data_IF_077753557989
#
_entry.id   IF_077753557989
#
_cell.length_a   1.000
_cell.length_b   1.000
_cell.length_c   1.000
_cell.angle_alpha   90.00
_cell.angle_beta   90.00
_cell.angle_gamma   90.00
#
_symmetry.space_group_name_H-M   'P 1'
#
loop_
_entity.id
_entity.type
_entity.pdbx_description
1 polymer ?
#
# COMPACT_ATOMS: atom_id res chain seq x y z
N UNK A 1 -10.32 12.10 -3.27
CA UNK A 1 -9.24 11.62 -2.74
C UNK A 1 -8.52 10.60 -2.78
N UNK A 2 -7.32 10.53 -3.53
CA UNK A 2 -7.18 9.21 -3.53
C UNK A 2 -5.81 8.81 -2.44
N UNK A 3 -5.65 7.53 -2.35
CA UNK A 3 -5.24 6.89 -1.09
C UNK A 3 -3.84 6.28 -1.78
N UNK A 4 -2.94 7.10 -1.91
CA UNK A 4 -1.43 6.25 -2.45
C UNK A 4 -0.86 5.70 -1.16
N UNK A 5 -0.27 4.49 -1.30
CA UNK A 5 0.24 3.67 -0.67
C UNK A 5 1.30 3.00 -0.93
N UNK A 6 2.07 2.87 -0.01
CA UNK A 6 3.59 2.04 0.01
C UNK A 6 3.62 1.13 1.01
N UNK A 7 3.78 -0.05 0.41
CA UNK A 7 4.48 -1.44 1.22
C UNK A 7 5.39 -1.51 1.73
N UNK A 8 6.10 -1.80 2.50
CA UNK A 8 7.24 -2.89 3.18
C UNK A 8 8.39 -2.29 4.09
N UNK A 9 8.47 -2.86 5.11
CA UNK A 9 9.75 -2.71 6.28
C UNK A 9 9.55 -4.63 6.89
N UNK A 10 8.49 -5.25 7.17
CA UNK A 10 8.64 -6.49 7.53
C UNK A 10 8.65 -7.66 6.24
N UNK A 11 8.69 -8.79 6.75
CA UNK A 11 9.10 -10.05 5.84
C UNK A 11 7.75 -10.99 6.76
N UNK A 12 7.06 -11.71 5.78
CA UNK A 12 6.14 -12.61 6.36
C UNK A 12 7.45 -13.30 7.36
N UNK A 13 7.36 -14.23 8.56
CA UNK A 13 8.13 -14.15 9.32
C UNK A 13 9.26 -15.35 8.60
N UNK A 14 8.58 -16.00 7.58
CA UNK A 14 8.66 -17.55 6.79
C UNK A 14 9.82 -17.10 5.49
N UNK A 15 9.40 -15.75 4.88
CA UNK A 15 10.87 -15.52 4.20
C UNK A 15 11.67 -14.43 4.30
N UNK A 16 12.22 -14.51 3.25
CA UNK A 16 13.38 -13.73 3.37
C UNK A 16 13.71 -12.67 1.80
N UNK A 17 12.61 -12.68 0.97
CA UNK A 17 12.13 -11.88 0.11
C UNK A 17 10.55 -10.17 0.27
N UNK A 18 11.27 -9.71 -0.94
CA UNK A 18 9.67 -9.34 -1.42
C UNK A 18 8.24 -9.55 -0.43
N UNK A 19 7.85 -8.48 0.45
CA UNK A 19 6.63 -7.77 -0.14
C UNK A 19 6.49 -8.16 -1.51
N UNK A 20 5.83 -9.23 -2.39
CA UNK A 20 5.90 -9.62 -3.86
C UNK A 20 4.27 -8.75 -4.17
N UNK A 21 3.80 -8.16 -5.50
CA UNK A 21 2.71 -7.98 -5.48
C UNK A 21 1.26 -9.09 -5.18
N UNK A 22 0.77 -8.06 -4.55
CA UNK A 22 -0.64 -8.81 -3.88
C UNK A 22 -0.36 -9.56 -2.72
N UNK A 23 0.82 -9.18 -2.40
CA UNK A 23 0.93 -10.03 -0.31
C UNK A 23 0.06 -9.12 0.32
N UNK A 24 -0.51 -8.15 0.02
CA UNK A 24 -1.29 -7.20 1.01
C UNK A 24 -2.96 -7.79 0.68
N UNK A 25 -3.21 -8.81 0.29
CA UNK A 25 -4.54 -8.67 -0.40
C UNK A 25 -5.00 -9.68 1.47
N UNK A 26 -4.07 -10.36 1.27
CA UNK A 26 -4.81 -11.60 2.86
C UNK A 26 -4.83 -10.27 4.02
N UNK A 27 -3.95 -9.06 4.12
CA UNK A 27 -4.21 -8.39 5.11
C UNK A 27 -5.64 -7.19 4.53
N UNK A 28 -5.29 -6.97 3.98
CA UNK A 28 -6.68 -5.98 3.34
C UNK A 28 -7.80 -6.56 3.63
N UNK A 29 -8.26 -8.02 3.24
CA UNK A 29 -9.85 -8.59 3.49
C UNK A 29 -9.73 -9.48 4.69
N UNK A 30 -8.70 -9.19 5.81
CA UNK A 30 -9.27 -10.10 6.98
C UNK A 30 -8.41 -11.92 6.86
N UNK A 31 -8.05 -11.94 5.56
CA UNK A 31 -7.95 -13.71 5.39
C UNK A 31 -6.43 -14.01 5.92
N UNK A 32 -5.98 -13.59 6.24
CA UNK A 32 -4.46 -13.93 6.69
C UNK A 32 -4.02 -15.57 7.16
N UNK A 33 -5.13 -16.31 7.78
CA UNK A 33 -4.75 -17.53 7.93
C UNK A 33 -5.67 -18.40 7.16
N UNK A 34 -6.09 -17.90 6.22
CA UNK A 34 -6.77 -18.35 4.88
C UNK A 34 -5.63 -19.83 4.22
N UNK A 35 -4.46 -19.13 4.84
CA UNK A 35 -3.11 -19.61 3.66
C UNK A 35 -2.06 -20.04 5.09
N UNK A 36 -2.50 -20.61 6.41
CA UNK A 36 -1.90 -20.70 7.39
C UNK A 36 -0.81 -22.00 7.17
N UNK A 37 -0.95 -22.42 5.86
CA UNK A 37 0.04 -24.21 5.98
C UNK A 37 1.20 -23.50 4.89
N UNK A 38 1.09 -22.08 4.29
CA UNK A 38 2.03 -21.52 3.86
C UNK A 38 2.87 -20.20 4.52
N UNK A 39 2.01 -19.77 5.27
CA UNK A 39 2.31 -18.41 6.16
C UNK A 39 2.24 -18.47 7.40
N UNK A 40 3.29 -18.08 8.12
CA UNK A 40 3.16 -18.45 9.62
C UNK A 40 2.08 -16.75 9.74
N UNK A 41 0.92 -17.24 10.78
CA UNK A 41 0.02 -16.38 10.98
C UNK A 41 0.10 -16.02 12.97
N UNK A 42 0.99 -15.46 13.08
CA UNK A 42 1.86 -14.97 13.92
C UNK A 42 1.06 -13.49 14.69
N UNK A 43 0.96 -13.48 16.20
CA UNK A 43 0.49 -12.22 17.02
C UNK A 43 0.62 -10.85 16.03
N UNK A 44 1.88 -10.89 15.82
CA UNK A 44 2.15 -9.45 15.10
C UNK A 44 1.91 -9.13 13.65
N UNK A 45 1.17 -9.94 12.31
CA UNK A 45 0.39 -10.25 11.30
C UNK A 45 -1.03 -10.14 11.99
N UNK A 46 -1.36 -10.71 12.81
CA UNK A 46 -2.92 -10.16 12.73
C UNK A 46 -3.32 -8.52 13.44
N UNK A 47 -1.74 -7.96 13.91
CA UNK A 47 -1.61 -6.67 14.84
C UNK A 47 -2.18 -6.07 13.11
N UNK A 48 -0.60 -6.15 12.38
CA UNK A 48 -1.30 -5.49 11.26
C UNK A 48 -2.37 -5.42 10.46
N UNK A 49 -2.88 -6.67 10.14
CA UNK A 49 -4.39 -7.18 9.63
C UNK A 49 -5.29 -6.24 9.98
N UNK A 50 -5.41 -6.01 11.31
CA UNK A 50 -6.48 -5.11 12.06
C UNK A 50 -6.43 -3.79 11.81
N UNK A 51 -5.22 -3.33 11.60
CA UNK A 51 -5.09 -2.08 10.96
C UNK A 51 -5.51 -1.87 10.08
N UNK A 52 -4.79 -2.80 8.78
CA UNK A 52 -4.68 -2.80 7.46
C UNK A 52 -6.67 -2.66 6.69
N UNK A 53 -7.08 -3.55 7.42
CA UNK A 53 -8.83 -4.04 7.34
C UNK A 53 -9.24 -2.73 7.69
N UNK A 54 -8.97 -2.75 8.92
CA UNK A 54 -9.49 -0.73 9.72
C UNK A 54 -9.64 0.11 8.83
N UNK A 55 -8.75 0.72 8.29
CA UNK A 55 -8.28 1.59 7.26
C UNK A 55 -9.03 1.59 5.91
N UNK A 56 -9.45 0.12 5.58
CA UNK A 56 -10.09 0.15 4.54
C UNK A 56 -11.21 0.20 4.71
N UNK A 57 -11.97 -0.57 5.86
CA UNK A 57 -13.54 -0.64 6.09
C UNK A 57 -13.55 0.73 6.37
N UNK A 58 -13.22 1.74 7.15
CA UNK A 58 -13.12 2.96 7.46
C UNK A 58 -13.96 3.97 6.50
N UNK A 59 -12.46 3.77 5.28
CA UNK A 59 -12.62 4.30 3.96
C UNK A 59 -13.76 4.01 3.25
N UNK A 60 -14.21 2.82 2.93
CA UNK A 60 -15.28 2.14 2.31
C UNK A 60 -16.82 3.00 3.11
N UNK A 61 -16.47 3.27 4.24
CA UNK A 61 -17.97 3.64 5.10
C UNK A 61 -17.64 5.44 4.89
N UNK A 62 -16.83 5.88 5.08
CA UNK A 62 -17.26 7.41 5.30
C UNK A 62 -16.03 8.27 4.38
N UNK A 63 -15.15 7.74 4.03
CA UNK A 63 -14.11 8.74 2.83
C UNK A 63 -13.06 8.95 3.28
N UNK A 64 -12.87 8.53 4.72
CA UNK A 64 -11.55 8.44 5.73
C UNK A 64 -11.38 7.54 5.94
N UNK A 65 -9.62 6.97 5.79
CA UNK A 65 -9.08 5.94 6.34
C UNK A 65 -9.25 6.10 8.15
N UNK A 66 -8.94 7.04 8.61
CA UNK A 66 -8.68 7.33 10.15
C UNK A 66 -9.59 7.00 10.74
N UNK A 67 -11.12 7.61 10.02
CA UNK A 67 -11.95 7.58 10.97
C UNK A 67 -12.99 6.51 10.86
N UNK A 68 -13.98 6.13 11.29
CA UNK A 68 -15.12 4.83 10.99
C UNK A 68 -15.53 3.50 11.88
N UNK A 69 -14.75 4.03 12.95
CA UNK A 69 -15.28 2.72 14.28
C UNK A 69 -15.24 1.62 13.67
N UNK A 70 -14.09 1.14 12.60
CA UNK A 70 -14.06 -0.35 12.42
C UNK A 70 -12.33 -0.98 13.34
N UNK A 71 -11.71 0.14 13.91
CA UNK A 71 -10.87 -0.57 14.67
C UNK A 71 -10.65 -1.11 15.71
N UNK A 72 -10.54 -2.22 16.40
CA UNK A 72 -10.98 -3.22 17.50
C UNK A 72 -10.04 -2.86 18.51
N UNK A 73 -8.61 -2.10 18.38
CA UNK A 73 -7.18 -2.64 19.20
C UNK A 73 -7.58 -1.37 20.00
N UNK A 74 -6.23 -1.42 21.23
CA UNK A 74 -6.76 -0.50 22.00
C UNK A 74 -6.27 1.38 21.85
N UNK A 75 -5.71 1.57 20.53
CA UNK A 75 -5.14 2.99 20.69
C UNK A 75 -6.10 2.97 19.42
N UNK A 76 -5.73 5.00 19.09
CA UNK A 76 -6.09 4.88 17.58
C UNK A 76 -5.22 4.31 16.65
N UNK A 77 -6.03 4.39 15.72
CA UNK A 77 -4.91 4.51 14.57
C UNK A 77 -3.69 5.24 14.08
N UNK A 78 -2.61 4.83 13.73
CA UNK A 78 -1.66 6.28 13.02
C UNK A 78 -2.31 6.84 12.14
N UNK A 79 -2.03 8.08 12.43
CA UNK A 79 -3.32 8.91 11.20
C UNK A 79 -2.30 9.11 9.48
N UNK A 80 -2.92 8.57 8.55
CA UNK A 80 -3.01 8.54 7.65
C UNK A 80 -3.04 9.66 6.72
N UNK A 81 -2.39 10.46 6.42
CA UNK A 81 -1.87 11.69 6.20
C UNK A 81 -2.85 12.13 4.98
N UNK A 82 -3.55 12.62 4.35
CA UNK A 82 -4.35 12.99 2.80
C UNK A 82 -2.96 13.55 1.55
N UNK A 83 -3.40 13.51 0.36
CA UNK A 83 -2.28 13.22 -0.15
C UNK A 83 -3.02 15.02 -1.01
N UNK A 84 -2.43 15.63 -1.77
CA UNK A 84 -2.72 16.99 -1.94
C UNK A 84 -1.75 17.22 -3.58
N UNK A 85 -2.39 17.29 -4.73
CA UNK A 85 -1.66 18.06 -6.06
C UNK A 85 -0.17 18.74 -6.03
N UNK A 86 -0.56 19.80 -4.89
CA UNK A 86 0.23 20.63 -4.88
C UNK A 86 1.11 20.94 -3.51
N UNK A 87 1.26 20.17 -2.51
CA UNK A 87 0.95 20.43 -1.60
C UNK A 87 1.99 18.61 -1.04
N UNK A 88 1.37 18.06 0.16
CA UNK A 88 1.80 16.95 0.74
C UNK A 88 1.73 15.64 -0.29
N UNK A 89 2.66 15.27 -0.33
CA UNK A 89 2.66 14.24 -1.30
C UNK A 89 3.40 12.38 -0.44
N UNK A 90 2.70 12.00 0.34
CA UNK A 90 3.58 10.92 1.28
C UNK A 90 2.45 9.48 1.28
N UNK A 91 2.65 8.40 1.56
CA UNK A 91 1.94 7.41 1.26
C UNK A 91 2.37 6.71 2.61
N UNK A 92 1.09 5.90 3.37
CA UNK A 92 0.87 5.61 4.16
C UNK A 92 1.95 4.20 4.19
N UNK A 93 3.25 4.10 5.16
CA UNK A 93 3.81 2.38 5.05
C UNK A 93 2.78 1.70 5.59
N UNK A 94 2.16 0.65 5.26
CA UNK A 94 1.15 -0.10 6.11
C UNK A 94 1.80 -1.48 6.79
N UNK A 95 2.91 -1.22 7.36
CA UNK A 95 3.83 -2.10 7.64
C UNK A 95 4.37 -2.49 9.18
N UNK A 96 4.97 -2.44 9.87
CA UNK A 96 6.13 -2.63 10.97
C UNK A 96 5.82 -0.88 12.16
N UNK A 97 5.84 0.32 10.88
CA UNK A 97 6.09 1.28 11.25
C UNK A 97 4.48 2.09 11.14
N UNK A 98 3.65 2.03 10.50
CA UNK A 98 2.79 2.51 10.54
C UNK A 98 2.64 4.36 9.93
N UNK A 99 3.75 4.52 9.18
CA UNK A 99 3.63 5.96 9.42
C UNK A 99 3.65 6.47 7.74
N UNK A 100 3.55 7.79 8.23
CA UNK A 100 3.65 8.72 6.74
C UNK A 100 5.09 8.65 6.36
N UNK A 101 5.39 8.36 5.17
CA UNK A 101 6.63 8.10 4.37
C UNK A 101 6.86 8.79 2.73
N UNK A 102 7.49 9.80 2.15
CA UNK A 102 7.38 10.12 1.40
C UNK A 102 6.82 9.72 0.04
N UNK A 103 6.01 9.85 -0.75
CA UNK A 103 6.09 9.05 -2.45
C UNK A 103 7.78 8.92 -3.09
N UNK A 104 7.52 7.08 -3.43
CA UNK A 104 8.51 7.02 -4.01
C UNK A 104 9.63 7.47 -3.97
N UNK A 105 10.88 7.62 -5.37
CA UNK A 105 11.49 8.65 -4.82
C UNK A 105 12.01 9.71 -6.26
N UNK A 106 11.89 10.77 -6.07
CA UNK A 106 11.55 11.56 -7.21
C UNK A 106 12.19 11.21 -7.98
N UNK A 107 13.32 11.28 -8.45
CA UNK A 107 14.50 11.42 -9.46
C UNK A 107 13.99 9.71 -10.27
N UNK A 108 13.82 8.77 -9.61
CA UNK A 108 13.57 7.43 -9.99
C UNK A 108 12.30 7.56 -11.18
N UNK A 109 10.74 8.35 -10.70
CA UNK A 109 9.75 7.95 -11.31
C UNK A 109 9.90 9.00 -12.29
N UNK A 110 10.63 10.46 -12.36
CA UNK A 110 10.91 11.25 -13.37
C UNK A 110 11.81 10.51 -14.12
N UNK A 111 12.48 9.92 -14.08
CA UNK A 111 13.82 8.87 -14.99
C UNK A 111 12.67 7.76 -15.79
N UNK A 112 11.56 6.91 -14.85
CA UNK A 112 10.86 6.23 -15.58
C UNK A 112 10.13 6.61 -16.65
N UNK A 113 9.58 8.08 -16.08
CA UNK A 113 8.58 8.65 -16.90
C UNK A 113 9.11 9.31 -18.24
N UNK A 114 9.90 9.67 -18.20
CA UNK A 114 10.35 10.78 -19.38
C UNK A 114 11.60 9.63 -20.12
N UNK A 115 12.00 8.33 -19.70
CA UNK A 115 12.43 7.30 -20.22
C UNK A 115 10.91 6.48 -21.70
N UNK A 116 10.10 6.48 -20.43
CA UNK A 116 9.29 5.90 -21.87
C UNK A 116 8.33 6.90 -22.16
N UNK A 117 7.94 7.96 -21.90
CA UNK A 117 7.84 9.08 -22.98
C UNK A 117 8.73 9.41 -24.51
N UNK A 118 9.80 8.60 -24.26
CA UNK A 118 10.66 9.13 -25.41
C UNK A 118 10.51 7.91 -26.46
N UNK A 119 9.93 7.20 -25.86
CA UNK A 119 9.23 5.37 -27.14
C UNK A 119 8.19 5.79 -27.65
N UNK A 120 8.71 6.18 -29.26
CA UNK A 120 7.58 5.92 -30.09
C UNK A 120 6.40 4.68 -30.47
N UNK A 121 5.53 4.30 -30.11
CA UNK A 121 4.89 3.41 -30.09
C UNK A 121 5.12 2.23 -31.59
N UNK A 122 5.16 0.80 -31.37
CA UNK A 122 5.73 0.34 -32.86
C UNK A 122 4.85 0.70 -33.92
N UNK A 123 3.28 0.97 -33.64
CA UNK A 123 2.25 1.08 -34.80
C UNK A 123 2.30 2.71 -35.45
N UNK A 124 2.91 3.60 -34.84
CA UNK A 124 3.58 5.07 -35.14
C UNK A 124 4.59 4.64 -36.33
N UNK A 125 5.11 3.56 -36.49
CA UNK A 125 6.80 3.91 -36.91
C UNK A 125 6.25 3.05 -38.80
N UNK A 126 4.84 2.32 -38.79
CA UNK A 126 4.85 1.57 -39.53
C UNK A 126 4.16 2.49 -41.01
N UNK A 127 4.26 2.54 -42.27
CA UNK A 127 4.08 3.32 -43.64
C UNK A 127 2.76 3.31 -42.97
N UNK A 128 1.82 4.36 -43.43
CA UNK A 128 0.22 3.97 -43.68
C UNK A 128 0.00 3.65 -45.22
N UNK A 129 0.27 2.68 -45.38
CA UNK A 129 -0.30 2.05 -46.68
C UNK A 129 -1.69 1.81 -46.68
#
# INVERSE_FOLDING_TARGET
MSACQRWRTHVLSSQNHGAFHQSEIMYALGALCANSDTYACTKIEFEIQEKMSSYWANFAKILNPNIGGSYNGSKSLPHWSPNSADGIQVVMELDNQFKNVPIAKPKQVVFIMDYFHQHVPYWKRLPLD
#
